data_IF_810660330558
#
_entry.id   IF_810660330558
#
_cell.length_a   1.000
_cell.length_b   1.000
_cell.length_c   1.000
_cell.angle_alpha   90.00
_cell.angle_beta   90.00
_cell.angle_gamma   90.00
#
_symmetry.space_group_name_H-M   'P 1'
#
loop_
_entity.id
_entity.type
_entity.pdbx_description
1 polymer ?
#
# COMPACT_ATOMS: atom_id res chain seq x y z
N UNK A 1 33.52 -13.15 33.74
CA UNK A 1 33.35 -12.93 31.89
C UNK A 1 34.40 -12.00 31.52
N UNK A 2 35.34 -12.74 30.62
CA UNK A 2 36.26 -11.10 30.53
C UNK A 2 36.17 -10.55 29.42
N UNK A 3 36.98 -9.59 29.30
CA UNK A 3 36.49 -8.54 28.39
C UNK A 3 36.34 -8.65 27.02
N UNK A 4 37.22 -10.16 26.51
CA UNK A 4 37.12 -10.47 24.73
C UNK A 4 35.51 -11.16 24.85
N UNK A 5 35.27 -11.98 26.32
CA UNK A 5 33.95 -12.66 26.32
C UNK A 5 32.98 -11.70 25.94
N UNK A 6 32.90 -10.55 26.78
CA UNK A 6 31.70 -9.56 26.52
C UNK A 6 31.95 -8.79 24.71
N UNK A 7 32.88 -8.39 24.28
CA UNK A 7 33.10 -7.87 22.76
C UNK A 7 32.46 -9.38 21.90
N UNK A 8 33.21 -10.53 21.96
CA UNK A 8 32.53 -11.54 21.26
C UNK A 8 30.87 -11.99 21.59
N UNK A 9 30.52 -12.00 22.54
CA UNK A 9 29.37 -11.84 22.89
C UNK A 9 28.54 -10.49 22.07
N UNK A 10 28.97 -9.21 22.26
CA UNK A 10 28.62 -7.92 21.58
C UNK A 10 28.19 -7.89 20.18
N UNK A 11 29.24 -8.57 19.54
CA UNK A 11 29.58 -8.95 17.85
C UNK A 11 28.83 -10.16 17.11
N UNK A 12 28.73 -10.54 18.26
CA UNK A 12 27.57 -11.78 17.95
C UNK A 12 25.92 -11.49 18.19
N UNK A 13 26.19 -10.34 19.44
CA UNK A 13 24.24 -10.42 19.42
C UNK A 13 23.80 -9.19 17.93
N UNK A 14 25.33 -8.45 17.66
CA UNK A 14 25.30 -7.21 16.84
C UNK A 14 24.66 -8.12 15.13
N UNK A 15 25.36 -9.45 14.92
CA UNK A 15 25.06 -10.09 13.62
C UNK A 15 24.32 -11.03 13.54
N UNK A 16 23.11 -11.46 14.90
CA UNK A 16 21.50 -12.05 14.84
C UNK A 16 20.34 -10.94 14.87
N UNK A 17 21.43 -9.43 15.47
CA UNK A 17 20.14 -8.55 14.77
C UNK A 17 20.29 -8.39 13.63
N UNK A 18 21.34 -8.01 12.73
CA UNK A 18 21.14 -7.85 11.28
C UNK A 18 20.50 -8.69 10.57
N UNK A 19 20.82 -10.07 10.93
CA UNK A 19 20.00 -11.05 9.97
C UNK A 19 18.71 -10.99 10.43
N UNK A 20 18.21 -10.52 11.69
CA UNK A 20 16.67 -10.63 11.94
C UNK A 20 15.98 -9.51 11.34
N UNK A 21 16.86 -8.26 10.84
CA UNK A 21 16.31 -6.79 10.65
C UNK A 21 16.56 -7.03 9.06
N UNK A 22 17.31 -8.07 8.25
CA UNK A 22 17.09 -8.17 7.05
C UNK A 22 16.31 -8.86 6.35
N UNK A 23 16.11 -9.91 7.72
CA UNK A 23 14.59 -10.99 7.13
C UNK A 23 13.36 -10.27 7.10
N UNK A 24 13.35 -9.31 8.30
CA UNK A 24 11.78 -8.25 8.33
C UNK A 24 12.00 -7.55 7.19
N UNK A 25 13.04 -6.92 6.56
CA UNK A 25 12.83 -6.27 5.27
C UNK A 25 12.81 -6.90 4.24
N UNK A 26 13.02 -8.02 3.93
CA UNK A 26 12.77 -9.18 2.63
C UNK A 26 11.64 -9.53 2.75
N UNK A 27 10.80 -9.71 3.73
CA UNK A 27 8.94 -9.67 4.54
C UNK A 27 8.57 -8.96 4.12
N UNK A 28 8.68 -7.95 4.52
CA UNK A 28 7.88 -6.81 4.37
C UNK A 28 7.69 -5.99 3.05
N UNK A 29 8.91 -6.16 2.34
CA UNK A 29 9.67 -5.61 0.34
C UNK A 29 8.36 -6.63 0.02
N UNK A 30 8.28 -8.00 0.44
CA UNK A 30 8.00 -8.88 -0.76
C UNK A 30 5.76 -8.83 -0.47
N UNK A 31 5.52 -8.07 0.85
CA UNK A 31 4.58 -7.94 1.55
C UNK A 31 4.24 -6.36 0.74
N UNK A 32 4.83 -5.36 0.97
CA UNK A 32 4.45 -4.34 -0.65
C UNK A 32 4.17 -5.00 -1.87
N UNK A 33 4.77 -6.18 -2.13
CA UNK A 33 5.12 -7.08 -3.68
C UNK A 33 3.50 -7.03 -3.77
N UNK A 34 2.88 -7.89 -3.13
CA UNK A 34 1.73 -8.31 -2.99
C UNK A 34 0.27 -7.43 -2.81
N UNK A 35 0.96 -6.00 -1.75
CA UNK A 35 -0.03 -5.01 -1.96
C UNK A 35 -0.08 -4.17 -2.98
N UNK A 36 0.46 -4.26 -3.49
CA UNK A 36 0.91 -3.21 -5.53
C UNK A 36 -0.19 -4.16 -6.21
N UNK A 37 0.05 -5.26 -6.10
CA UNK A 37 -1.33 -6.01 -7.00
C UNK A 37 -2.58 -6.30 -6.78
N UNK A 38 -2.67 -6.18 -4.92
CA UNK A 38 -4.00 -6.32 -4.47
C UNK A 38 -4.70 -4.75 -5.32
N UNK A 39 -4.01 -3.84 -4.52
CA UNK A 39 -5.04 -2.85 -5.58
C UNK A 39 -4.84 -2.44 -6.68
N UNK A 40 -3.48 -2.41 -7.87
CA UNK A 40 -3.77 -3.01 -9.42
C UNK A 40 -4.78 -3.72 -9.82
N UNK A 41 -5.40 -4.41 -9.02
CA UNK A 41 -6.20 -5.43 -9.83
C UNK A 41 -7.71 -5.26 -9.01
N UNK A 42 -7.37 -4.29 -7.75
CA UNK A 42 -8.87 -3.64 -7.06
C UNK A 42 -9.00 -1.84 -8.22
N UNK A 43 -8.02 -1.26 -8.41
CA UNK A 43 -8.11 -0.19 -9.39
C UNK A 43 -9.07 -0.32 -10.98
N UNK A 44 -8.00 -2.04 -11.38
CA UNK A 44 -8.46 -2.42 -12.67
C UNK A 44 -10.38 -2.99 -12.51
N UNK A 45 -10.82 -3.50 -11.69
CA UNK A 45 -12.23 -3.68 -11.38
C UNK A 45 -13.31 -2.62 -11.77
N UNK A 46 -12.84 -1.54 -10.44
CA UNK A 46 -13.20 -0.17 -10.46
C UNK A 46 -13.59 0.80 -11.91
N UNK A 47 -11.96 0.63 -12.48
CA UNK A 47 -12.33 1.29 -14.00
C UNK A 47 -12.75 0.98 -14.72
N UNK A 48 -12.61 -0.40 -14.98
CA UNK A 48 -13.17 -1.44 -16.29
C UNK A 48 -14.71 -2.03 -15.69
N UNK A 49 -14.84 -2.78 -14.65
CA UNK A 49 -16.52 -3.27 -14.46
C UNK A 49 -17.52 -2.47 -14.59
N UNK A 50 -17.21 -0.86 -14.08
CA UNK A 50 -18.14 -0.11 -13.84
C UNK A 50 -18.67 -0.17 -15.24
N UNK A 51 -17.97 -0.32 -16.57
CA UNK A 51 -18.49 0.82 -17.83
C UNK A 51 -19.27 -0.96 -18.72
N UNK A 52 -19.33 -1.93 -18.47
CA UNK A 52 -20.39 -2.65 -18.99
C UNK A 52 -21.95 -2.67 -18.40
N UNK A 53 -21.82 -1.85 -16.98
CA UNK A 53 -23.05 -1.98 -16.18
C UNK A 53 -23.61 -0.77 -16.38
N UNK A 54 -22.73 0.69 -16.95
CA UNK A 54 -23.61 1.61 -17.51
C UNK A 54 -24.18 1.79 -18.86
N UNK A 55 -24.20 0.48 -19.78
CA UNK A 55 -24.74 0.18 -20.66
C UNK A 55 -26.07 -0.20 -20.46
N UNK A 56 -26.31 -0.52 -19.02
CA UNK A 56 -27.47 -1.66 -19.49
C UNK A 56 -28.63 -1.01 -18.02
N UNK A 57 -28.20 -0.03 -17.45
CA UNK A 57 -29.05 0.49 -15.93
C UNK A 57 -29.15 1.99 -16.11
N UNK A 58 -30.03 2.80 -15.67
CA UNK A 58 -30.19 3.63 -15.16
C UNK A 58 -29.25 4.63 -14.56
N UNK A 59 -29.14 6.21 -15.05
CA UNK A 59 -28.14 6.67 -14.35
C UNK A 59 -27.94 6.27 -12.68
N UNK A 60 -29.07 6.45 -12.22
CA UNK A 60 -28.84 6.58 -10.42
C UNK A 60 -29.06 5.20 -10.05
N UNK A 61 -29.25 4.30 -10.80
CA UNK A 61 -28.94 2.94 -10.42
C UNK A 61 -27.19 3.27 -10.46
N UNK A 62 -26.70 3.44 -11.38
CA UNK A 62 -25.26 3.31 -11.93
C UNK A 62 -24.58 3.96 -10.67
N UNK A 63 -25.05 5.30 -10.28
CA UNK A 63 -24.32 6.01 -8.91
C UNK A 63 -24.48 5.35 -8.03
N UNK A 64 -25.31 4.59 -7.60
CA UNK A 64 -25.65 3.59 -6.33
C UNK A 64 -24.49 2.35 -6.74
N UNK A 65 -23.89 1.95 -7.61
CA UNK A 65 -23.67 0.87 -7.95
C UNK A 65 -22.00 0.67 -8.46
N UNK A 66 -22.23 2.09 -8.30
CA UNK A 66 -20.29 3.23 -8.04
C UNK A 66 -20.23 3.21 -6.74
N UNK A 67 -21.06 3.62 -5.84
CA UNK A 67 -20.38 4.36 -4.55
C UNK A 67 -20.67 2.67 -4.13
N UNK A 68 -21.37 1.45 -4.26
CA UNK A 68 -21.55 0.53 -3.12
C UNK A 68 -20.10 -0.42 -3.76
N UNK A 69 -19.84 -0.70 -5.54
CA UNK A 69 -18.38 -1.27 -5.55
C UNK A 69 -17.20 -0.79 -5.31
N UNK A 70 -17.02 0.68 -5.00
CA UNK A 70 -16.14 1.50 -4.37
C UNK A 70 -15.80 0.98 -3.27
N UNK A 71 -16.73 0.87 -2.28
CA UNK A 71 -16.89 0.50 -0.82
C UNK A 71 -16.36 -1.33 -0.37
N UNK A 72 -17.17 -1.97 -1.30
CA UNK A 72 -16.82 -3.34 -1.44
C UNK A 72 -15.19 -3.56 -1.41
N UNK A 73 -14.98 -3.19 -2.67
CA UNK A 73 -13.67 -3.22 -3.41
C UNK A 73 -12.24 -2.72 -2.06
N UNK A 74 -12.77 -1.36 -1.52
CA UNK A 74 -11.93 -0.74 -0.91
C UNK A 74 -11.77 -1.42 0.74
N UNK A 75 -13.01 -2.01 1.37
CA UNK A 75 -13.18 -2.99 2.01
C UNK A 75 -12.28 -3.97 2.14
N UNK A 76 -12.51 -4.78 0.81
CA UNK A 76 -12.03 -6.55 0.55
C UNK A 76 -10.42 -6.13 0.28
N UNK A 77 -9.85 -5.02 -0.84
CA UNK A 77 -8.36 -4.99 -0.75
C UNK A 77 -7.76 -4.74 0.88
N UNK A 78 -8.40 -3.71 1.02
CA UNK A 78 -7.99 -3.52 2.79
C UNK A 78 -8.00 -4.53 3.84
N UNK A 79 -8.69 -5.43 4.00
CA UNK A 79 -8.61 -6.56 4.20
C UNK A 79 -7.53 -8.11 3.86
N UNK A 80 -7.27 -7.81 2.50
CA UNK A 80 -6.36 -8.62 1.95
C UNK A 80 -4.62 -7.98 2.23
N UNK A 81 -4.75 -6.60 2.37
CA UNK A 81 -3.73 -5.85 2.29
C UNK A 81 -3.35 -6.09 4.04
N UNK A 82 -4.41 -6.20 4.93
CA UNK A 82 -4.04 -6.50 6.02
C UNK A 82 -3.64 -7.62 6.55
N UNK A 83 -4.52 -9.00 6.12
CA UNK A 83 -3.70 -9.67 5.83
C UNK A 83 -2.33 -10.28 5.88
N UNK A 84 -1.70 -9.33 4.66
CA UNK A 84 -0.66 -9.76 3.98
C UNK A 84 0.52 -9.26 4.72
N UNK A 85 -0.26 -8.14 5.46
CA UNK A 85 0.96 -7.06 6.83
C UNK A 85 1.07 -8.07 8.13
N UNK A 86 -0.21 -8.26 8.65
CA UNK A 86 -0.30 -9.10 9.53
C UNK A 86 0.36 -10.32 9.90
N UNK A 87 0.31 -11.35 8.46
CA UNK A 87 1.33 -12.44 8.13
C UNK A 87 2.91 -11.97 8.08
N UNK A 88 3.14 -10.84 7.45
CA UNK A 88 4.59 -10.47 7.48
C UNK A 88 5.53 -9.89 9.07
N UNK A 89 4.59 -9.50 9.98
CA UNK A 89 4.98 -9.52 10.99
C UNK A 89 4.58 -10.12 12.32
N UNK A 90 3.94 -11.02 11.89
CA UNK A 90 3.42 -12.21 12.73
C UNK A 90 4.83 -12.90 12.53
N UNK A 91 5.62 -13.02 11.35
CA UNK A 91 6.61 -13.84 11.14
C UNK A 91 8.06 -13.65 11.84
N UNK A 92 7.89 -11.67 11.61
CA UNK A 92 8.91 -11.02 12.23
C UNK A 92 8.86 -11.10 13.88
N UNK A 93 7.90 -11.54 14.34
CA UNK A 93 7.29 -11.60 15.84
C UNK A 93 8.19 -12.49 16.06
N UNK A 94 7.65 -13.68 15.60
CA UNK A 94 8.10 -15.25 15.93
C UNK A 94 9.47 -15.02 15.75
N UNK A 95 10.32 -14.64 15.39
CA UNK A 95 11.76 -14.55 14.85
C UNK A 95 12.20 -13.44 16.63
N UNK A 96 11.42 -12.67 16.82
CA UNK A 96 12.09 -11.69 17.99
C UNK A 96 12.05 -12.20 18.89
N UNK A 97 10.45 -12.92 19.80
CA UNK A 97 10.70 -13.75 20.34
C UNK A 97 11.46 -15.14 20.58
N UNK A 98 12.00 -15.71 19.41
CA UNK A 98 13.40 -15.97 19.99
C UNK A 98 14.38 -15.36 20.13
N UNK A 99 14.22 -14.40 19.98
CA UNK A 99 15.94 -13.34 19.98
C UNK A 99 16.11 -13.14 21.48
N UNK A 100 14.47 -13.26 22.64
CA UNK A 100 14.32 -12.22 23.82
C UNK A 100 14.56 -10.88 23.57
N UNK A 101 14.46 -10.18 22.39
CA UNK A 101 13.79 -8.57 22.38
C UNK A 101 12.76 -7.81 22.45
N UNK A 102 12.34 -7.42 23.61
CA UNK A 102 10.83 -6.69 23.45
C UNK A 102 11.00 -5.50 22.37
N UNK A 103 9.66 -5.85 22.10
CA UNK A 103 9.66 -4.81 20.53
C UNK A 103 7.95 -4.29 20.97
N UNK A 104 8.22 -2.99 20.69
CA UNK A 104 7.39 -2.40 20.42
C UNK A 104 5.74 -2.53 19.63
N UNK A 105 4.83 -2.47 20.10
CA UNK A 105 3.84 -2.56 19.23
C UNK A 105 3.30 -1.70 18.49
N UNK A 106 4.14 -1.91 17.25
CA UNK A 106 3.41 -1.05 16.14
C UNK A 106 1.98 -2.45 15.39
N UNK A 107 0.82 -1.36 15.81
CA UNK A 107 -0.60 -2.01 15.79
C UNK A 107 -1.16 -2.29 14.88
N UNK A 108 -0.59 -2.45 13.40
CA UNK A 108 -0.97 -2.65 11.91
C UNK A 108 -2.64 -2.86 12.25
N UNK A 109 -3.67 -3.45 13.36
CA UNK A 109 -4.48 -3.62 13.25
C UNK A 109 -5.65 -1.82 13.19
N UNK A 110 -4.93 -1.23 13.96
CA UNK A 110 -5.41 0.37 14.27
C UNK A 110 -5.55 1.08 12.83
N UNK A 111 -4.18 0.94 11.79
CA UNK A 111 -3.99 1.72 10.79
C UNK A 111 -5.21 0.87 9.98
N UNK A 112 -5.64 -0.03 9.92
CA UNK A 112 -5.95 -0.51 8.53
C UNK A 112 -7.41 -0.05 9.37
N UNK A 113 -7.94 0.19 10.05
CA UNK A 113 -9.46 0.42 11.18
C UNK A 113 -9.27 1.97 10.38
N UNK A 114 -8.20 2.94 10.62
CA UNK A 114 -8.51 4.19 9.96
C UNK A 114 -8.35 3.82 8.11
N UNK A 115 -8.17 3.44 8.04
CA UNK A 115 -8.30 3.43 6.08
C UNK A 115 -9.66 2.96 5.82
N UNK A 116 -10.36 2.52 7.03
CA UNK A 116 -11.67 2.14 6.42
C UNK A 116 -12.47 2.67 6.74
N UNK A 117 -11.95 3.58 8.10
CA UNK A 117 -13.42 4.34 8.43
C UNK A 117 -13.33 5.38 7.72
N UNK A 118 -11.80 6.17 6.93
CA UNK A 118 -11.66 7.12 6.63
C UNK A 118 -12.42 6.93 4.75
N UNK A 119 -12.07 5.75 4.34
CA UNK A 119 -13.16 5.17 3.17
C UNK A 119 -14.54 4.83 3.13
N UNK A 120 -15.07 4.77 4.64
CA UNK A 120 -16.43 4.69 4.29
C UNK A 120 -17.06 5.97 4.46
N UNK A 121 -16.07 7.41 4.85
CA UNK A 121 -16.34 8.62 4.96
C UNK A 121 -16.55 9.10 3.60
N UNK A 122 -15.39 9.01 2.53
CA UNK A 122 -15.16 8.81 1.27
C UNK A 122 -16.57 8.20 0.53
N UNK A 123 -17.18 7.32 0.80
CA UNK A 123 -18.43 6.68 0.29
C UNK A 123 -19.65 7.35 1.06
N UNK A 124 -19.52 7.56 1.83
CA UNK A 124 -20.66 8.73 2.37
C UNK A 124 -20.85 9.90 1.90
N UNK A 125 -19.75 10.24 1.43
CA UNK A 125 -19.64 11.45 0.76
C UNK A 125 -19.84 11.52 -0.67
N UNK A 126 -19.42 10.59 -1.55
CA UNK A 126 -19.80 9.61 -2.96
C UNK A 126 -21.45 9.72 -2.89
N UNK A 127 -22.00 9.26 -1.73
CA UNK A 127 -23.08 8.79 -2.17
C UNK A 127 -23.89 9.81 -1.87
N UNK A 128 -23.62 11.41 -1.18
CA UNK A 128 -24.25 12.34 -1.65
C UNK A 128 -24.14 12.85 -3.01
N UNK A 129 -25.23 12.47 -4.11
CA UNK A 129 -24.61 12.52 -5.31
C UNK A 129 -25.14 14.00 -5.63
N UNK A 130 -24.99 14.92 -5.02
CA UNK A 130 -24.91 16.40 -5.87
C UNK A 130 -23.01 16.94 -5.26
N UNK A 131 -22.46 16.82 -4.37
CA UNK A 131 -21.26 16.85 -3.86
C UNK A 131 -19.62 16.72 -4.97
N UNK A 132 -20.10 15.48 -5.55
CA UNK A 132 -19.02 15.03 -6.72
C UNK A 132 -18.88 15.71 -8.01
N UNK A 133 -20.44 16.18 -8.25
CA UNK A 133 -20.30 17.14 -9.50
C UNK A 133 -20.32 18.78 -9.08
N UNK A 134 -20.08 18.77 -7.61
CA UNK A 134 -19.39 20.52 -6.90
C UNK A 134 -17.70 20.14 -7.12
N UNK A 135 -17.42 21.20 -7.24
CA UNK A 135 -15.75 21.84 -7.25
C UNK A 135 -15.51 20.75 -5.56
N UNK A 136 -15.87 21.15 -4.58
CA UNK A 136 -16.01 20.80 -3.65
C UNK A 136 -15.40 19.23 -3.12
N UNK A 137 -16.67 18.30 -4.30
CA UNK A 137 -16.53 16.68 -3.69
C UNK A 137 -15.20 16.20 -4.41
N UNK A 138 -14.80 16.82 -5.60
CA UNK A 138 -13.73 16.52 -6.52
C UNK A 138 -12.72 16.98 -5.66
N UNK A 139 -12.16 18.20 -4.97
CA UNK A 139 -11.06 18.22 -4.32
C UNK A 139 -11.27 17.38 -3.00
N UNK A 140 -12.24 16.97 -2.45
CA UNK A 140 -12.10 16.15 -1.59
C UNK A 140 -12.05 15.09 -1.30
N UNK A 141 -11.79 14.93 -2.56
CA UNK A 141 -11.51 12.91 -2.98
C UNK A 141 -9.92 13.42 -3.49
N UNK A 142 -9.76 13.94 -4.41
CA UNK A 142 -8.21 14.34 -4.43
C UNK A 142 -7.31 13.91 -3.16
N UNK A 143 -7.94 15.30 -2.08
CA UNK A 143 -7.17 15.55 -0.95
C UNK A 143 -7.17 14.00 -0.12
N UNK A 144 -8.25 13.18 -0.33
CA UNK A 144 -8.17 12.09 0.53
C UNK A 144 -7.03 11.04 -0.59
N UNK A 145 -7.32 10.68 -1.60
CA UNK A 145 -6.41 10.04 -2.40
C UNK A 145 -4.78 10.62 -2.14
N UNK A 146 -4.60 11.92 -1.64
CA UNK A 146 -2.91 12.64 -1.44
C UNK A 146 -2.65 11.52 -0.30
N UNK A 147 -3.86 12.11 0.63
CA UNK A 147 -3.49 11.37 2.02
C UNK A 147 -3.15 10.14 2.27
N UNK A 148 -4.00 8.91 1.10
CA UNK A 148 -3.68 7.59 1.06
C UNK A 148 -2.16 7.68 0.58
N UNK A 149 -1.84 8.26 -0.27
CA UNK A 149 -0.33 8.11 -0.85
C UNK A 149 0.46 8.63 0.09
N UNK A 150 0.78 10.02 0.66
CA UNK A 150 1.46 10.20 2.33
C UNK A 150 1.52 9.04 3.02
N UNK A 151 0.49 8.26 3.46
CA UNK A 151 0.40 7.56 4.26
C UNK A 151 1.51 5.98 3.83
N UNK A 152 0.80 5.53 2.34
CA UNK A 152 2.00 4.55 1.72
C UNK A 152 3.34 4.86 2.24
N UNK A 153 3.68 6.22 1.45
CA UNK A 153 4.95 6.55 1.55
C UNK A 153 5.76 6.60 2.83
N UNK A 154 4.72 7.22 4.07
CA UNK A 154 5.20 6.49 5.15
C UNK A 154 5.65 5.21 5.96
N UNK A 155 4.23 4.77 5.43
CA UNK A 155 4.68 3.06 5.83
C UNK A 155 5.62 2.50 5.12
N UNK A 156 5.97 3.00 4.01
CA UNK A 156 7.10 1.86 2.76
C UNK A 156 8.34 2.66 3.87
N UNK A 157 8.39 3.97 3.85
CA UNK A 157 9.76 4.38 4.42
C UNK A 157 10.02 3.52 6.16
N UNK A 158 8.95 3.49 6.37
CA UNK A 158 8.69 3.05 8.00
C UNK A 158 9.45 1.47 7.87
N UNK A 159 9.18 0.51 6.80
CA UNK A 159 8.97 -0.32 6.89
C UNK A 159 10.78 -0.66 6.35
N UNK A 160 10.87 -0.41 5.44
CA UNK A 160 12.22 -0.63 4.52
C UNK A 160 13.59 0.31 4.80
N UNK A 161 13.32 1.50 5.88
CA UNK A 161 13.96 2.48 6.17
C UNK A 161 14.82 3.21 4.75
N UNK A 162 14.42 2.96 3.28
CA UNK A 162 14.57 3.84 2.52
C UNK A 162 13.41 3.16 1.45
N UNK A 163 12.84 4.44 0.83
CA UNK A 163 12.35 3.83 -0.36
C UNK A 163 12.59 3.37 -1.43
N UNK A 164 12.54 2.05 -1.92
CA UNK A 164 12.71 1.28 -3.10
C UNK A 164 11.85 1.94 -4.22
N UNK A 165 12.93 1.19 -5.48
CA UNK A 165 12.92 2.08 -6.86
C UNK A 165 10.91 1.55 -7.28
N UNK A 166 10.30 0.90 -6.67
CA UNK A 166 8.91 0.35 -7.13
C UNK A 166 8.24 1.85 -6.37
N UNK A 167 8.43 1.68 -5.05
CA UNK A 167 7.52 2.27 -4.41
C UNK A 167 8.06 3.67 -4.47
N UNK A 168 8.94 4.61 -4.82
CA UNK A 168 8.44 5.58 -5.83
C UNK A 168 8.14 5.75 -7.25
N UNK A 169 7.87 4.71 -7.96
CA UNK A 169 7.25 4.31 -9.33
C UNK A 169 5.47 4.41 -8.53
N UNK A 170 5.37 3.96 -8.18
CA UNK A 170 3.78 3.23 -7.71
C UNK A 170 3.37 4.71 -7.06
N UNK A 171 3.81 5.21 -6.17
CA UNK A 171 3.51 6.59 -5.18
C UNK A 171 3.47 7.76 -6.34
N UNK A 172 4.71 7.84 -7.15
CA UNK A 172 4.35 9.02 -8.48
C UNK A 172 3.31 8.84 -9.20
N UNK A 173 2.86 7.14 -9.72
CA UNK A 173 2.49 6.99 -11.06
C UNK A 173 0.85 7.53 -10.45
N UNK A 174 0.09 7.18 -8.61
CA UNK A 174 -0.55 7.22 -8.07
C UNK A 174 -1.00 8.30 -7.98
N UNK A 175 -0.40 9.29 -8.14
CA UNK A 175 -0.22 11.15 -7.42
C UNK A 175 -0.39 12.00 -8.62
N UNK A 176 -0.02 10.92 -10.11
CA UNK A 176 -0.15 11.55 -11.42
C UNK A 176 -1.68 11.36 -11.58
N UNK A 177 -1.99 9.94 -11.50
CA UNK A 177 -3.24 9.76 -12.02
C UNK A 177 -4.54 10.32 -10.89
N UNK A 178 -4.14 10.74 -9.65
CA UNK A 178 -5.28 11.60 -8.92
C UNK A 178 -4.85 12.73 -9.54
N UNK A 179 -4.17 13.69 -9.53
CA UNK A 179 -4.00 14.86 -10.28
C UNK A 179 -4.62 15.12 -11.60
N UNK A 180 -4.40 14.27 -12.49
CA UNK A 180 -5.06 13.75 -13.97
C UNK A 180 -6.45 13.46 -13.92
N UNK A 181 -7.29 12.68 -12.94
CA UNK A 181 -8.53 12.58 -12.55
C UNK A 181 -9.03 14.10 -12.55
N UNK A 182 -9.17 14.52 -11.36
CA UNK A 182 -9.16 15.60 -10.85
C UNK A 182 -9.39 16.68 -11.78
N UNK A 183 -8.28 16.92 -12.16
CA UNK A 183 -8.13 17.61 -14.06
C UNK A 183 -9.44 17.47 -14.73
N UNK A 184 -9.69 16.05 -15.39
CA UNK A 184 -10.26 15.61 -16.37
C UNK A 184 -11.82 16.02 -15.51
N UNK A 185 -12.25 15.92 -14.11
CA UNK A 185 -13.74 15.86 -13.43
C UNK A 185 -13.84 17.47 -13.71
N UNK A 186 -12.93 18.25 -13.12
CA UNK A 186 -13.15 19.72 -13.34
C UNK A 186 -12.97 20.03 -14.78
N UNK A 187 -12.42 19.83 -15.74
CA UNK A 187 -12.26 20.82 -17.32
C UNK A 187 -13.09 19.83 -18.09
N UNK A 188 -12.88 18.19 -18.35
CA UNK A 188 -13.73 17.85 -19.45
C UNK A 188 -15.13 17.29 -18.83
N UNK A 189 -15.15 17.41 -17.87
CA UNK A 189 -16.62 16.87 -16.97
C UNK A 189 -16.89 15.28 -17.30
N UNK A 190 -16.08 14.41 -17.78
CA UNK A 190 -16.36 12.82 -18.36
C UNK A 190 -15.63 12.35 -17.63
N UNK A 191 -16.62 11.38 -17.49
CA UNK A 191 -16.30 9.70 -16.37
C UNK A 191 -15.45 9.18 -17.49
N UNK A 192 -15.12 9.40 -18.75
CA UNK A 192 -14.51 8.25 -19.90
C UNK A 192 -12.77 8.63 -19.41
N UNK A 193 -12.39 9.96 -19.51
CA UNK A 193 -11.19 10.83 -19.15
C UNK A 193 -10.78 10.32 -17.99
N UNK A 194 -11.72 10.10 -16.86
CA UNK A 194 -11.28 10.11 -15.32
C UNK A 194 -10.46 8.67 -15.71
N UNK A 195 -11.22 7.59 -16.25
CA UNK A 195 -10.51 5.97 -15.79
C UNK A 195 -9.05 5.97 -16.76
N UNK A 196 -9.45 6.81 -17.74
CA UNK A 196 -8.11 6.66 -18.66
C UNK A 196 -6.58 6.95 -17.99
N UNK A 197 -6.93 7.77 -16.81
CA UNK A 197 -5.97 8.33 -15.96
C UNK A 197 -5.07 7.47 -15.42
N UNK A 198 -5.96 6.00 -14.42
CA UNK A 198 -5.91 5.47 -13.49
C UNK A 198 -5.25 4.05 -14.40
N UNK A 199 -5.22 3.92 -16.21
CA UNK A 199 -4.41 3.26 -16.56
C UNK A 199 -3.00 3.14 -16.02
N UNK A 200 -2.06 4.16 -16.64
CA UNK A 200 -0.78 4.25 -15.60
C UNK A 200 -0.32 3.61 -14.08
N UNK A 201 -1.37 3.83 -13.32
CA UNK A 201 -1.13 3.37 -12.63
C UNK A 201 -1.63 1.70 -12.06
N UNK A 202 -2.37 1.52 -12.72
CA UNK A 202 -2.39 -0.35 -12.95
C UNK A 202 -0.79 -0.92 -13.53
N UNK A 203 -0.69 -0.44 -14.58
CA UNK A 203 0.10 -1.05 -15.42
C UNK A 203 1.90 -1.25 -14.14
N UNK A 204 2.01 0.03 -13.97
CA UNK A 204 2.87 0.38 -12.61
C UNK A 204 3.05 -0.19 -11.76
N UNK A 205 1.72 -0.18 -11.03
CA UNK A 205 1.95 -0.99 -9.53
C UNK A 205 2.17 -2.44 -10.21
N UNK A 206 1.18 -2.81 -10.88
CA UNK A 206 1.94 -4.78 -11.23
C UNK A 206 3.12 -5.03 -11.78
N UNK A 207 3.63 -4.11 -12.28
CA UNK A 207 4.96 -4.00 -13.04
C UNK A 207 5.95 -3.99 -11.71
N UNK A 208 5.53 -3.02 -10.09
CA UNK A 208 6.11 -2.82 -8.91
C UNK A 208 6.02 -3.99 -8.10
N UNK A 209 4.86 -4.85 -7.87
CA UNK A 209 4.24 -5.73 -7.81
C UNK A 209 5.42 -7.05 -8.16
N UNK A 210 5.68 -7.31 -9.36
CA UNK A 210 6.35 -8.59 -9.97
C UNK A 210 8.37 -8.05 -9.43
N UNK A 211 8.75 -6.60 -9.03
CA UNK A 211 9.76 -6.48 -9.36
C UNK A 211 10.42 -6.28 -7.39
N UNK A 212 9.23 -6.44 -6.80
CA UNK A 212 9.44 -6.46 -5.47
C UNK A 212 9.39 -7.53 -4.86
N UNK A 213 9.07 -8.17 -5.23
CA UNK A 213 8.75 -9.55 -5.12
C UNK A 213 10.21 -10.70 -5.82
N UNK A 214 10.56 -9.97 -7.10
CA UNK A 214 11.84 -10.48 -7.52
C UNK A 214 13.19 -9.99 -6.45
N UNK A 215 13.35 -8.83 -6.68
CA UNK A 215 14.06 -8.54 -5.62
C UNK A 215 14.19 -8.24 -4.06
N UNK A 216 12.94 -8.86 -3.98
CA UNK A 216 13.29 -9.25 -2.01
C UNK A 216 14.27 -10.03 -1.52
N UNK A 217 14.35 -10.82 -2.40
CA UNK A 217 15.95 -11.69 -1.73
C UNK A 217 17.49 -10.77 -1.56
N UNK A 218 17.55 -9.78 -2.15
CA UNK A 218 18.33 -9.01 -2.17
C UNK A 218 18.41 -8.35 -0.54
N UNK A 219 17.83 -8.09 0.15
CA UNK A 219 17.51 -7.73 1.29
C UNK A 219 18.28 -8.75 2.21
N UNK A 220 18.79 -9.85 1.71
CA UNK A 220 18.95 -10.59 2.44
C UNK A 220 20.60 -11.36 1.84
N UNK A 221 20.86 -10.49 1.07
CA UNK A 221 22.25 -10.85 0.86
C UNK A 221 23.03 -9.46 0.87
N UNK A 222 22.99 -8.43 1.73
CA UNK A 222 23.65 -7.15 1.78
C UNK A 222 24.94 -7.84 2.22
N UNK A 223 26.09 -7.64 1.30
CA UNK A 223 27.47 -8.55 1.53
C UNK A 223 28.27 -7.92 2.56
N UNK A 224 27.97 -6.42 2.87
CA UNK A 224 28.80 -5.60 4.10
C UNK A 224 28.91 -6.54 5.48
N UNK A 225 28.24 -7.54 5.94
CA UNK A 225 27.99 -7.82 6.83
C UNK A 225 28.18 -9.28 7.26
N UNK A 226 28.40 -10.15 6.20
CA UNK A 226 28.81 -11.52 5.96
C UNK A 226 29.65 -11.90 6.05
N UNK A 227 31.40 -11.15 5.84
CA UNK A 227 32.38 -11.36 6.19
C UNK A 227 32.99 -11.73 7.47
N UNK A 228 32.10 -10.96 8.44
CA UNK A 228 32.90 -10.42 9.98
C UNK A 228 31.98 -11.97 10.85
N UNK A 229 30.90 -12.28 10.24
CA UNK A 229 30.02 -13.01 10.83
C UNK A 229 29.92 -15.00 10.72
N UNK A 230 31.64 -15.08 9.95
CA UNK A 230 31.91 -16.41 10.05
C UNK A 230 33.64 -16.90 10.31
#
# INVERSE_FOLDING_TARGET
>A
MNQDELLALSDHLKCVGTKAVNLDRYLQRRAWGIYYSIWAFSIFLFTFLSYPFSLITSVDIQVAAYAISYVLIVIFAGYLSGLVFSKASRLARLQNVLSDKSQDKTDGGKVISYLIFFAIIVALVVIGTDLLRSLGGVILEASFLAIVDIYVYRMIRKSLGAIPLEGIAAISTFMFSNIGSAFSDIILRSPFYYGYFWIPTIIVWFIASVYAIYHSPDELQDKTDFQECS
#
